data_IF_061999164357
#
_entry.id   IF_061999164357
#
_cell.length_a   1.000
_cell.length_b   1.000
_cell.length_c   1.000
_cell.angle_alpha   90.00
_cell.angle_beta   90.00
_cell.angle_gamma   90.00
#
_symmetry.space_group_name_H-M   'P 1'
#
loop_
_entity.id
_entity.type
_entity.pdbx_description
1 polymer ?
#
# COMPACT_ATOMS: atom_id res chain seq x y z
N UNK A 1 15.67 -4.61 8.95
CA UNK A 1 14.58 -4.95 9.36
C UNK A 1 13.54 -5.89 8.73
N UNK A 2 12.72 -6.88 8.81
CA UNK A 2 12.43 -7.43 7.76
C UNK A 2 10.82 -6.46 7.12
N UNK A 3 10.99 -6.69 5.82
CA UNK A 3 9.71 -5.80 5.16
C UNK A 3 8.79 -6.62 5.43
N UNK A 4 7.65 -5.62 6.83
CA UNK A 4 6.43 -6.18 7.48
C UNK A 4 5.73 -5.51 6.33
N UNK A 5 4.87 -6.31 5.73
CA UNK A 5 3.19 -5.89 4.61
C UNK A 5 2.78 -5.11 5.59
N UNK A 6 2.32 -3.94 4.92
CA UNK A 6 1.51 -3.31 5.55
C UNK A 6 -0.19 -3.56 5.34
N UNK A 7 -0.97 -3.83 6.79
CA UNK A 7 -2.75 -3.58 6.21
C UNK A 7 -2.98 -2.49 6.42
N UNK A 8 -3.97 -2.19 5.43
CA UNK A 8 -4.66 -1.01 5.61
C UNK A 8 -5.84 -1.11 4.90
N UNK A 9 -6.95 -0.24 5.89
CA UNK A 9 -8.40 -0.21 5.31
C UNK A 9 -8.27 0.64 4.21
N UNK A 10 -9.30 -0.23 2.76
CA UNK A 10 -9.55 0.77 2.01
C UNK A 10 -11.04 1.84 2.17
N UNK A 11 -10.09 2.71 2.05
CA UNK A 11 -11.14 4.01 2.24
C UNK A 11 -12.34 4.00 1.29
N UNK A 12 -12.26 2.96 0.29
CA UNK A 12 -14.09 3.30 0.14
C UNK A 12 -15.14 2.21 0.58
N UNK A 13 -14.14 1.08 0.79
CA UNK A 13 -15.01 -0.04 1.40
C UNK A 13 -15.20 -0.31 2.88
N UNK A 14 -13.98 0.14 3.68
CA UNK A 14 -13.44 -0.16 5.15
C UNK A 14 -12.99 -1.45 5.28
N UNK A 15 -12.81 -2.00 4.54
CA UNK A 15 -11.92 -3.78 4.38
C UNK A 15 -10.56 -3.25 4.69
N UNK A 16 -10.27 -3.96 6.03
CA UNK A 16 -8.21 -4.14 5.97
C UNK A 16 -7.91 -4.91 4.89
N UNK A 17 -7.39 -4.42 4.06
CA UNK A 17 -6.72 -5.33 2.59
C UNK A 17 -5.04 -5.27 3.09
N UNK A 18 -4.46 -6.41 2.37
CA UNK A 18 -2.74 -6.20 2.51
C UNK A 18 -2.73 -5.75 1.24
N UNK A 19 -1.53 -5.05 1.35
CA UNK A 19 -1.08 -3.81 -0.01
C UNK A 19 -0.20 -5.33 -1.09
N UNK A 20 -1.10 -5.78 -1.54
CA UNK A 20 -0.50 -6.77 -2.81
C UNK A 20 -1.43 -6.54 -3.80
N UNK A 21 -0.91 -7.03 -4.92
CA UNK A 21 -1.64 -7.05 -5.85
C UNK A 21 -2.07 -8.76 -5.77
N UNK A 22 -2.83 -8.93 -6.77
CA UNK A 22 -3.68 -10.27 -6.76
C UNK A 22 -2.92 -11.84 -7.17
N UNK A 23 -1.48 -11.42 -7.49
CA UNK A 23 -0.01 -12.02 -7.80
C UNK A 23 0.93 -11.86 -6.60
N UNK A 24 0.23 -11.34 -5.25
CA UNK A 24 1.06 -11.42 -4.04
C UNK A 24 1.99 -10.51 -3.80
N UNK A 25 1.85 -9.13 -5.17
CA UNK A 25 3.68 -8.55 -5.21
C UNK A 25 2.91 -7.19 -4.02
N UNK A 26 4.00 -6.61 -3.34
CA UNK A 26 3.43 -5.43 -2.60
C UNK A 26 3.18 -4.18 -3.52
N UNK A 27 2.62 -3.31 -3.03
CA UNK A 27 1.91 -1.91 -3.52
C UNK A 27 2.30 -1.43 -2.71
N UNK A 28 2.95 -1.61 -1.38
CA UNK A 28 3.55 -0.43 -0.38
C UNK A 28 4.30 -1.48 0.70
N UNK A 29 5.23 -0.76 1.56
CA UNK A 29 6.11 -1.76 2.21
C UNK A 29 6.37 -0.66 3.45
N UNK A 30 6.54 -0.58 4.43
CA UNK A 30 7.51 -0.22 5.65
C UNK A 30 8.61 0.48 5.61
N UNK A 31 9.21 0.97 5.16
CA UNK A 31 11.12 1.97 5.25
C UNK A 31 11.12 2.50 6.46
N UNK A 32 11.87 2.41 7.00
CA UNK A 32 12.67 2.66 8.28
C UNK A 32 11.55 3.86 8.62
N UNK A 33 10.08 3.11 9.25
CA UNK A 33 8.87 3.36 9.72
C UNK A 33 7.92 4.16 8.89
N UNK A 34 8.27 4.71 7.81
CA UNK A 34 7.81 5.41 6.65
C UNK A 34 6.74 4.37 5.58
N UNK A 35 5.57 4.76 5.78
CA UNK A 35 5.17 4.35 4.25
C UNK A 35 5.94 4.39 2.93
N UNK A 36 6.32 3.32 2.25
CA UNK A 36 6.75 3.80 0.92
C UNK A 36 6.62 3.06 -0.26
N UNK A 37 5.61 3.52 -1.38
CA UNK A 37 5.05 3.09 -2.29
C UNK A 37 6.22 2.51 -3.24
N UNK A 38 5.86 0.86 -3.59
CA UNK A 38 6.41 0.15 -4.68
C UNK A 38 6.51 0.87 -6.35
N UNK A 39 7.06 0.26 -6.92
CA UNK A 39 6.84 0.46 -8.28
C UNK A 39 5.49 0.17 -8.81
N UNK A 40 4.96 -0.97 -8.23
CA UNK A 40 3.77 -1.71 -8.49
C UNK A 40 2.59 -0.65 -8.36
N UNK A 41 2.86 -0.35 -6.91
CA UNK A 41 1.77 0.70 -6.52
C UNK A 41 1.74 2.22 -7.08
N UNK A 42 3.18 2.43 -7.83
CA UNK A 42 2.78 3.80 -8.48
C UNK A 42 2.76 3.52 -9.71
N UNK A 43 2.51 2.40 -10.45
CA UNK A 43 2.14 1.51 -11.41
C UNK A 43 0.80 1.74 -11.95
N UNK A 44 0.03 1.24 -10.74
CA UNK A 44 -1.25 1.29 -10.65
C UNK A 44 -1.73 2.29 -9.94
N UNK A 45 -1.14 3.44 -10.08
CA UNK A 45 -1.99 5.14 -10.04
C UNK A 45 -2.41 5.04 -8.44
N UNK A 46 -1.56 4.68 -7.33
CA UNK A 46 -1.66 4.41 -5.95
C UNK A 46 -0.66 5.78 -5.40
N UNK A 47 -0.95 6.30 -4.44
CA UNK A 47 -0.27 7.32 -3.77
C UNK A 47 -0.49 7.23 -2.12
N UNK A 48 0.95 7.02 -1.25
CA UNK A 48 1.11 7.29 -0.06
C UNK A 48 0.03 8.47 0.65
N UNK A 49 -0.54 8.75 1.43
CA UNK A 49 -0.67 9.92 2.24
C UNK A 49 -1.19 9.86 3.48
N UNK A 50 -0.57 10.06 4.34
CA UNK A 50 -1.30 10.02 6.00
C UNK A 50 -0.92 8.25 6.28
N UNK A 51 -0.33 7.50 5.71
CA UNK A 51 0.01 5.83 6.17
C UNK A 51 -1.53 5.32 5.46
N UNK A 52 -1.71 6.04 4.38
CA UNK A 52 -3.14 5.75 3.76
C UNK A 52 -2.32 5.19 1.86
N UNK A 53 -3.16 4.43 1.30
CA UNK A 53 -2.83 4.38 -0.09
C UNK A 53 -4.42 4.83 -0.95
N UNK A 54 -3.95 6.18 -1.33
CA UNK A 54 -5.39 6.32 -1.92
C UNK A 54 -5.26 6.09 -3.31
N UNK A 55 -6.07 5.33 -4.20
CA UNK A 55 -5.80 5.16 -5.31
C UNK A 55 -7.02 6.85 -5.87
N UNK A 56 -5.87 7.43 -6.91
CA UNK A 56 -5.81 8.06 -8.05
C UNK A 56 -7.18 8.00 -8.95
N UNK A 57 -8.19 8.40 -8.43
CA UNK A 57 -9.41 8.20 -9.94
C UNK A 57 -8.93 9.63 -10.15
#
# INVERSE_FOLDING_TARGET
>A
MPNRLVKVMDARTGELKRWETPRGKPMAVMENGSLVLTKVGRQLGYKVSKEELVNKT
#
